data_IF_907584274543
#
_entry.id   IF_907584274543
#
_cell.length_a   1.000
_cell.length_b   1.000
_cell.length_c   1.000
_cell.angle_alpha   90.00
_cell.angle_beta   90.00
_cell.angle_gamma   90.00
#
_symmetry.space_group_name_H-M   'P 1'
#
loop_
_entity.id
_entity.type
_entity.pdbx_description
1 polymer ?
#
# COMPACT_ATOMS: atom_id res chain seq x y z
N UNK A 1 37.52 20.95 -13.68
CA UNK A 1 36.06 21.60 -13.24
C UNK A 1 34.97 20.04 -13.74
N UNK A 2 35.40 18.73 -14.07
CA UNK A 2 34.70 17.99 -14.71
C UNK A 2 34.82 17.04 -13.10
N UNK A 3 35.00 17.17 -11.53
CA UNK A 3 34.70 16.57 -11.07
C UNK A 3 33.45 17.48 -9.67
N UNK A 4 33.95 18.42 -10.11
CA UNK A 4 32.57 19.18 -9.36
C UNK A 4 31.04 19.11 -10.20
N UNK A 5 31.13 19.04 -11.29
CA UNK A 5 30.00 18.42 -11.84
C UNK A 5 29.44 17.21 -11.70
N UNK A 6 30.21 16.19 -11.08
CA UNK A 6 29.93 14.68 -10.34
C UNK A 6 29.14 14.94 -9.01
N UNK A 7 29.56 15.90 -8.09
CA UNK A 7 29.34 16.04 -6.99
C UNK A 7 27.50 16.68 -6.90
N UNK A 8 27.43 17.68 -7.87
CA UNK A 8 26.24 18.62 -8.12
C UNK A 8 25.02 17.39 -8.63
N UNK A 9 25.57 16.47 -9.48
CA UNK A 9 24.36 15.08 -9.92
C UNK A 9 24.46 14.39 -9.06
N UNK A 10 25.01 14.20 -8.09
CA UNK A 10 25.01 13.29 -6.96
C UNK A 10 24.09 13.27 -5.77
N UNK A 11 24.35 14.93 -5.40
CA UNK A 11 23.32 15.54 -4.57
C UNK A 11 22.18 15.70 -4.77
N UNK A 12 21.65 16.12 -6.44
CA UNK A 12 20.78 16.16 -6.97
C UNK A 12 19.62 14.81 -6.92
N UNK A 13 20.56 13.69 -7.03
CA UNK A 13 19.79 12.45 -7.25
C UNK A 13 19.40 12.02 -5.59
N UNK A 14 19.86 12.05 -4.73
CA UNK A 14 20.06 12.01 -2.91
C UNK A 14 19.04 12.59 -2.83
N UNK A 15 18.49 13.90 -3.45
CA UNK A 15 16.94 14.81 -2.79
C UNK A 15 15.99 13.88 -3.56
N UNK A 16 15.81 13.79 -4.55
CA UNK A 16 14.73 13.12 -5.42
C UNK A 16 14.55 11.44 -4.43
N UNK A 17 15.23 10.92 -4.52
CA UNK A 17 15.14 9.42 -3.86
C UNK A 17 14.15 9.41 -2.06
N UNK A 18 14.80 10.59 -1.25
CA UNK A 18 14.19 11.22 0.30
C UNK A 18 13.26 11.64 -0.01
N UNK A 19 12.49 12.12 -0.94
CA UNK A 19 10.88 12.84 -1.74
C UNK A 19 9.79 11.49 -1.72
N UNK A 20 10.36 10.84 -2.36
CA UNK A 20 9.68 9.22 -2.68
C UNK A 20 9.21 8.38 -1.24
N UNK A 21 10.42 8.19 -0.62
CA UNK A 21 9.83 7.76 0.57
C UNK A 21 9.46 8.60 1.51
N UNK A 22 8.93 9.68 1.39
CA UNK A 22 8.61 10.72 2.54
C UNK A 22 7.05 10.68 2.64
N UNK A 23 6.84 10.36 0.76
CA UNK A 23 5.35 10.35 0.80
C UNK A 23 4.34 9.10 0.97
N UNK A 24 4.78 8.17 0.65
CA UNK A 24 4.78 6.54 0.89
C UNK A 24 4.69 6.54 2.40
N UNK A 25 5.64 7.17 3.24
CA UNK A 25 5.87 7.41 5.06
C UNK A 25 4.40 8.31 5.73
N UNK A 26 3.92 9.37 4.71
CA UNK A 26 2.80 9.86 5.35
C UNK A 26 1.28 9.00 4.89
N UNK A 27 1.15 8.41 3.72
CA UNK A 27 0.33 7.50 3.57
C UNK A 27 0.07 6.78 4.24
N UNK A 28 1.28 5.87 4.82
CA UNK A 28 1.20 4.96 5.90
C UNK A 28 0.96 5.50 7.24
N UNK A 29 1.36 6.58 7.29
CA UNK A 29 0.59 7.19 9.17
C UNK A 29 -0.65 7.46 8.92
N UNK A 30 -1.33 7.84 7.65
CA UNK A 30 -2.84 8.77 7.55
C UNK A 30 -3.69 6.91 7.73
N UNK A 31 -2.99 5.84 7.43
CA UNK A 31 -4.09 4.50 7.36
C UNK A 31 -3.96 4.63 9.04
N UNK A 32 -3.60 4.32 9.82
CA UNK A 32 -3.46 4.36 11.77
C UNK A 32 -4.74 5.65 12.05
N UNK A 33 -4.45 6.78 11.68
CA UNK A 33 -5.12 7.79 12.17
C UNK A 33 -6.57 7.26 11.44
N UNK A 34 -7.33 6.75 10.41
CA UNK A 34 -7.98 6.33 9.57
C UNK A 34 -8.23 5.89 10.12
N UNK A 35 -7.98 4.45 10.72
CA UNK A 35 -8.18 3.11 11.73
C UNK A 35 -8.82 3.50 13.23
N UNK A 36 -8.04 4.42 13.57
CA UNK A 36 -8.08 5.17 15.10
C UNK A 36 -9.57 5.67 15.12
N UNK A 37 -9.46 6.76 14.27
CA UNK A 37 -10.89 7.63 14.21
C UNK A 37 -12.38 6.62 13.89
N UNK A 38 -12.45 5.72 13.58
CA UNK A 38 -13.23 4.92 12.80
C UNK A 38 -13.61 3.69 13.73
N UNK A 39 -12.73 3.52 14.78
CA UNK A 39 -12.35 1.77 15.56
C UNK A 39 -12.49 1.03 14.91
N UNK A 40 -11.73 0.87 13.58
CA UNK A 40 -11.58 -0.61 12.68
C UNK A 40 -10.08 -1.21 13.37
N UNK A 41 -10.61 -2.57 13.31
CA UNK A 41 -9.83 -3.43 14.29
C UNK A 41 -8.23 -2.97 13.29
N UNK A 42 -8.49 -3.19 12.30
CA UNK A 42 -7.49 -3.63 11.10
C UNK A 42 -7.60 -3.37 9.63
N UNK A 43 -6.93 -3.29 8.88
CA UNK A 43 -7.43 -3.41 7.81
C UNK A 43 -5.19 -3.77 7.04
N UNK A 44 -5.66 -4.20 5.39
CA UNK A 44 -4.52 -4.40 4.50
C UNK A 44 -4.37 -3.09 3.52
N UNK A 45 -3.07 -3.03 3.06
CA UNK A 45 -3.07 -2.15 1.66
C UNK A 45 -2.02 -2.65 1.01
N UNK A 46 -2.25 -2.27 -0.12
CA UNK A 46 -1.46 -2.47 -0.89
C UNK A 46 -1.59 -1.64 -2.25
N UNK A 47 -0.17 -1.15 -2.68
CA UNK A 47 -0.29 0.09 -3.52
C UNK A 47 0.64 -0.63 -4.88
N UNK A 48 -0.18 -0.11 -5.88
CA UNK A 48 0.73 -0.76 -7.58
C UNK A 48 0.60 0.64 -7.96
N UNK A 49 2.18 0.73 -8.58
CA UNK A 49 2.34 1.42 -9.17
C UNK A 49 3.20 0.92 -10.65
N UNK A 50 2.84 1.61 -11.79
CA UNK A 50 3.65 1.05 -13.15
C UNK A 50 3.95 -0.68 -13.10
N UNK A 51 2.53 -0.99 -12.50
CA UNK A 51 2.23 -3.15 -12.48
C UNK A 51 3.25 -3.17 -11.58
N UNK A 52 3.97 -2.44 -10.83
CA UNK A 52 5.13 -3.09 -9.25
C UNK A 52 4.03 -2.67 -8.14
N UNK A 53 4.36 -3.76 -7.26
CA UNK A 53 4.12 -3.67 -5.71
C UNK A 53 4.55 -2.42 -5.38
N UNK A 54 4.68 -1.28 -4.56
CA UNK A 54 5.81 -0.35 -3.93
C UNK A 54 5.16 -0.10 -2.47
N UNK A 55 3.53 -0.75 -2.04
CA UNK A 55 3.65 -0.98 -0.57
C UNK A 55 2.39 -2.23 -0.51
N UNK A 56 2.81 -2.69 0.44
CA UNK A 56 2.16 -4.09 1.00
C UNK A 56 2.29 -4.25 2.32
N UNK A 57 1.08 -3.52 3.29
CA UNK A 57 1.81 -3.76 4.71
C UNK A 57 -0.05 -4.28 5.61
N UNK A 58 0.12 -4.87 6.38
CA UNK A 58 -1.20 -5.02 7.04
C UNK A 58 -0.99 -3.95 8.55
N UNK A 59 -2.14 -3.60 8.77
CA UNK A 59 -2.22 -2.78 9.95
C UNK A 59 -3.56 -3.30 10.95
N UNK A 60 -3.01 -2.82 12.43
CA UNK A 60 -3.98 -3.00 13.33
C UNK A 60 -4.14 -4.70 13.45
N UNK A 61 -4.89 -5.49 14.08
CA UNK A 61 -5.63 -6.67 14.61
C UNK A 61 -6.89 -6.95 13.77
N UNK A 62 -6.25 -8.50 13.50
CA UNK A 62 -7.41 -9.35 12.50
C UNK A 62 -8.87 -9.72 13.48
N UNK A 63 -8.41 -9.65 14.74
CA UNK A 63 -10.18 -9.81 15.91
C UNK A 63 -9.13 -9.21 17.41
N UNK A 64 -9.87 -7.97 17.30
CA UNK A 64 -9.92 -7.79 19.28
C UNK A 64 -9.62 -8.98 20.41
N UNK A 65 -10.47 -9.54 20.01
CA UNK A 65 -10.49 -10.87 20.87
C UNK A 65 -9.17 -11.68 21.42
N UNK A 66 -8.57 -11.79 20.00
CA UNK A 66 -7.34 -13.37 19.85
C UNK A 66 -6.10 -12.13 19.90
N UNK A 67 -5.89 -10.61 19.54
CA UNK A 67 -5.33 -9.72 19.01
C UNK A 67 -3.95 -9.81 18.40
N UNK A 68 -4.90 -11.05 17.23
CA UNK A 68 -3.59 -11.58 15.97
C UNK A 68 -3.67 -10.51 15.21
N UNK A 69 -2.14 -9.97 14.70
CA UNK A 69 -1.87 -8.82 13.63
C UNK A 69 -2.58 -9.27 12.18
N UNK A 70 -3.74 -8.12 11.61
CA UNK A 70 -3.40 -8.44 9.99
C UNK A 70 -1.88 -8.64 9.07
N UNK A 71 -2.02 -9.35 8.67
CA UNK A 71 -0.51 -9.83 7.74
C UNK A 71 -1.10 -10.42 6.35
N UNK A 72 -0.06 -10.57 5.86
CA UNK A 72 -0.27 -11.03 4.34
C UNK A 72 -1.29 -12.48 4.07
N UNK A 73 -1.31 -13.30 4.99
CA UNK A 73 -2.80 -14.56 4.64
C UNK A 73 -4.15 -13.64 5.84
N UNK A 74 -3.71 -12.70 6.01
CA UNK A 74 -5.18 -12.69 6.71
C UNK A 74 -6.21 -12.50 5.56
N UNK A 75 -7.79 -13.22 5.42
CA UNK A 75 -8.58 -13.50 4.84
C UNK A 75 -9.50 -12.18 5.40
N UNK A 76 -10.20 -11.47 4.39
CA UNK A 76 -10.91 -10.27 4.30
C UNK A 76 -12.34 -10.30 3.39
N UNK A 77 -13.38 -10.06 4.05
CA UNK A 77 -14.50 -10.37 3.01
C UNK A 77 -14.59 -9.17 2.16
N UNK A 78 -14.69 -9.71 1.06
CA UNK A 78 -14.35 -8.54 -0.17
C UNK A 78 -16.05 -8.00 -0.67
N UNK A 79 -16.83 -8.39 0.01
CA UNK A 79 -18.08 -7.69 -0.33
C UNK A 79 -18.53 -7.97 -1.84
N UNK A 80 -18.97 -6.08 -2.47
CA UNK A 80 -19.18 -5.59 -3.86
C UNK A 80 -18.13 -5.75 -4.24
N UNK A 81 -16.90 -5.78 -4.15
CA UNK A 81 -15.80 -6.19 -4.84
C UNK A 81 -15.93 -7.24 -5.90
N UNK A 82 -16.24 -8.19 -4.99
CA UNK A 82 -16.46 -9.62 -5.75
C UNK A 82 -17.64 -9.69 -7.30
N UNK A 83 -18.41 -8.41 -7.63
CA UNK A 83 -19.32 -8.23 -8.34
C UNK A 83 -17.75 -8.09 -9.79
N UNK A 84 -17.16 -7.82 -9.61
CA UNK A 84 -16.53 -7.37 -10.70
C UNK A 84 -15.67 -8.95 -10.75
N UNK A 85 -15.38 -10.07 -10.44
CA UNK A 85 -14.91 -11.27 -10.50
C UNK A 85 -16.06 -11.88 -11.16
N UNK A 86 -17.48 -11.74 -10.82
CA UNK A 86 -18.39 -12.42 -11.93
C UNK A 86 -18.29 -11.71 -12.99
N UNK A 87 -18.30 -10.40 -13.46
CA UNK A 87 -18.31 -9.51 -14.26
C UNK A 87 -17.22 -10.92 -15.50
N UNK A 88 -15.75 -10.29 -15.11
CA UNK A 88 -14.63 -10.90 -15.50
C UNK A 88 -15.01 -12.32 -15.77
N UNK A 89 -15.73 -13.49 -14.79
CA UNK A 89 -15.62 -14.70 -15.82
C UNK A 89 -16.86 -14.62 -16.59
N UNK A 90 -17.79 -13.95 -16.81
CA UNK A 90 -18.73 -14.10 -17.91
C UNK A 90 -18.03 -13.21 -19.15
N UNK A 91 -17.51 -12.05 -18.83
CA UNK A 91 -16.52 -11.77 -20.17
C UNK A 91 -15.92 -13.40 -20.67
N UNK A 92 -15.42 -13.89 -20.52
CA UNK A 92 -14.44 -15.18 -20.11
C UNK A 92 -15.18 -15.97 -20.88
N UNK A 93 -16.47 -16.11 -21.17
CA UNK A 93 -16.97 -16.98 -22.03
C UNK A 93 -18.15 -16.88 -23.17
N UNK A 94 -17.23 -15.60 -23.24
CA UNK A 94 -17.66 -14.62 -24.65
C UNK A 94 -16.46 -14.00 -25.67
N UNK A 95 -15.00 -14.45 -24.90
CA UNK A 95 -13.75 -14.07 -25.20
C UNK A 95 -14.10 -14.98 -26.57
#
# INVERSE_FOLDING_TARGET
>A
MRRLRGIALWLSACVVLSAANAEDAALLHDVDAILGAHEVPGAALVLLEDGKVTIQQGFGLRRQALAAPVNANTLFRLGSISKSFTGLAVALLIA
#
